data_IF_327828039182
#
_entry.id   IF_327828039182
#
_cell.length_a   1.000
_cell.length_b   1.000
_cell.length_c   1.000
_cell.angle_alpha   90.00
_cell.angle_beta   90.00
_cell.angle_gamma   90.00
#
_symmetry.space_group_name_H-M   'P 1'
#
loop_
_entity.id
_entity.type
_entity.pdbx_description
1 polymer ?
#
# COMPACT_ATOMS: atom_id res chain seq x y z
N UNK A 1 26.33 -11.61 27.07
CA UNK A 1 25.60 -10.29 26.70
C UNK A 1 24.18 -10.65 26.64
N UNK A 2 24.06 -11.87 25.78
CA UNK A 2 23.02 -12.03 24.73
C UNK A 2 21.65 -12.51 25.39
N UNK A 3 21.39 -12.17 26.88
CA UNK A 3 20.34 -12.71 28.05
C UNK A 3 19.50 -12.41 27.79
N UNK A 4 19.39 -10.97 28.29
CA UNK A 4 18.66 -10.03 28.44
C UNK A 4 17.19 -9.81 27.54
N UNK A 5 16.96 -10.18 26.12
CA UNK A 5 15.60 -10.23 25.88
C UNK A 5 14.83 -11.56 26.20
N UNK A 6 16.00 -12.18 25.73
CA UNK A 6 14.83 -14.18 26.30
C UNK A 6 14.24 -14.08 28.02
N UNK A 7 14.88 -12.97 28.72
CA UNK A 7 14.15 -12.92 30.37
C UNK A 7 13.45 -12.17 30.53
N UNK A 8 13.09 -11.00 29.55
CA UNK A 8 12.36 -9.91 29.68
C UNK A 8 10.79 -10.80 28.63
N UNK A 9 11.10 -11.44 27.39
CA UNK A 9 10.31 -12.64 26.94
C UNK A 9 9.79 -13.54 28.31
N UNK A 10 9.91 -13.75 29.17
CA UNK A 10 9.60 -15.35 30.20
C UNK A 10 8.90 -13.84 31.19
N UNK A 11 9.28 -12.85 31.64
CA UNK A 11 8.78 -11.77 32.51
C UNK A 11 6.94 -11.20 31.72
N UNK A 12 6.72 -11.32 30.53
CA UNK A 12 5.77 -10.55 30.09
C UNK A 12 4.36 -11.16 30.15
N UNK A 13 3.34 -10.50 30.45
CA UNK A 13 2.06 -11.15 29.96
C UNK A 13 1.55 -12.13 29.56
N UNK A 14 0.74 -13.03 28.95
CA UNK A 14 0.67 -13.90 27.75
C UNK A 14 0.05 -13.09 26.90
N UNK A 15 -0.41 -12.45 27.02
CA UNK A 15 -0.87 -11.47 25.86
C UNK A 15 -0.12 -11.14 25.29
N UNK A 16 1.09 -10.18 25.73
CA UNK A 16 2.25 -9.49 25.62
C UNK A 16 2.99 -10.40 24.74
N UNK A 17 3.10 -11.75 25.27
CA UNK A 17 4.34 -13.00 24.33
C UNK A 17 3.57 -12.98 23.37
N UNK A 18 2.04 -13.02 23.08
CA UNK A 18 1.06 -13.59 21.50
C UNK A 18 1.61 -12.68 20.45
N UNK A 19 1.15 -11.47 21.33
CA UNK A 19 1.85 -9.89 20.25
C UNK A 19 3.29 -10.05 19.55
N UNK A 20 4.03 -10.32 20.99
CA UNK A 20 5.59 -10.53 20.18
C UNK A 20 5.85 -11.59 19.31
N UNK A 21 5.22 -12.67 19.73
CA UNK A 21 5.49 -14.09 18.46
C UNK A 21 4.33 -13.58 17.44
N UNK A 22 3.54 -13.07 17.14
CA UNK A 22 2.50 -12.61 16.21
C UNK A 22 4.01 -12.00 15.23
N UNK A 23 4.29 -10.49 15.60
CA UNK A 23 5.75 -9.77 15.08
C UNK A 23 6.48 -10.54 14.59
N UNK A 24 7.08 -11.04 15.54
CA UNK A 24 8.41 -12.69 14.83
C UNK A 24 7.57 -13.09 13.72
N UNK A 25 6.59 -13.97 13.76
CA UNK A 25 6.17 -14.56 12.54
C UNK A 25 6.08 -13.89 11.49
N UNK A 26 5.38 -12.50 11.47
CA UNK A 26 5.57 -12.31 10.45
C UNK A 26 6.66 -11.02 9.62
N UNK A 27 8.27 -11.33 10.88
CA UNK A 27 8.98 -10.82 10.25
C UNK A 27 9.73 -11.78 9.53
N UNK A 28 9.45 -13.07 9.85
CA UNK A 28 9.98 -14.36 8.64
C UNK A 28 8.79 -14.89 7.34
N UNK A 29 8.00 -14.30 7.44
CA UNK A 29 6.61 -14.65 6.84
C UNK A 29 6.80 -13.80 5.84
N UNK A 30 6.81 -12.17 6.15
CA UNK A 30 7.21 -11.41 4.95
C UNK A 30 8.98 -11.42 4.23
N UNK A 31 9.65 -12.24 4.79
CA UNK A 31 11.00 -12.82 3.86
C UNK A 31 10.36 -14.07 3.11
N UNK A 32 9.70 -15.60 3.49
CA UNK A 32 9.44 -16.94 3.23
C UNK A 32 8.68 -16.06 1.94
N UNK A 33 7.27 -15.31 1.62
CA UNK A 33 6.43 -14.76 0.44
C UNK A 33 7.46 -14.32 -0.28
N UNK A 34 8.39 -13.44 -0.06
CA UNK A 34 9.45 -13.34 -1.40
C UNK A 34 10.24 -14.79 -2.50
N UNK A 35 10.58 -15.89 -1.44
CA UNK A 35 10.94 -17.07 -2.12
C UNK A 35 9.93 -17.42 -3.19
N UNK A 36 10.56 -18.01 -4.49
CA UNK A 36 10.03 -18.81 -5.15
C UNK A 36 9.30 -20.21 -4.34
N UNK A 37 7.94 -19.95 -4.68
CA UNK A 37 7.35 -21.15 -4.38
C UNK A 37 8.07 -22.28 -5.07
N UNK A 38 8.57 -23.67 -4.07
CA UNK A 38 9.28 -24.82 -4.92
C UNK A 38 8.05 -25.41 -5.57
N UNK A 39 6.90 -25.93 -5.23
CA UNK A 39 5.67 -26.56 -5.79
C UNK A 39 4.25 -26.00 -5.67
N UNK A 40 3.70 -26.69 -5.88
CA UNK A 40 2.24 -26.19 -5.84
C UNK A 40 1.54 -26.01 -4.85
N UNK A 41 1.95 -27.15 -3.74
CA UNK A 41 1.55 -27.25 -2.33
C UNK A 41 1.95 -25.96 -1.69
N UNK A 42 3.61 -25.71 -2.28
CA UNK A 42 3.80 -23.97 -1.42
C UNK A 42 3.23 -22.88 -2.11
N UNK A 43 2.72 -22.72 -3.20
CA UNK A 43 1.87 -22.07 -3.73
C UNK A 43 0.63 -21.92 -3.05
N UNK A 44 -0.32 -22.87 -3.08
CA UNK A 44 -1.41 -23.24 -1.91
C UNK A 44 -1.51 -22.68 -0.93
N UNK A 45 -0.09 -22.64 -0.03
CA UNK A 45 0.28 -22.24 1.46
C UNK A 45 0.60 -21.19 1.60
N UNK A 46 0.89 -20.67 0.60
CA UNK A 46 1.25 -18.96 0.37
C UNK A 46 0.46 -18.18 0.18
N UNK A 47 -1.14 -18.53 -0.84
CA UNK A 47 -2.09 -17.78 -0.67
C UNK A 47 -2.64 -17.97 0.14
N UNK A 48 -2.90 -19.41 1.27
CA UNK A 48 -3.84 -19.20 2.07
C UNK A 48 -3.22 -18.30 3.07
N UNK A 49 -1.87 -17.62 3.48
CA UNK A 49 -1.59 -16.91 4.28
C UNK A 49 -1.64 -15.78 3.43
N UNK A 50 -1.71 -15.16 2.56
CA UNK A 50 -2.01 -13.78 1.73
C UNK A 50 -3.56 -13.74 2.27
N UNK A 51 -4.37 -14.43 2.24
CA UNK A 51 -5.82 -14.92 2.29
C UNK A 51 -5.86 -14.17 3.92
N UNK A 52 -5.69 -15.05 4.86
CA UNK A 52 -5.33 -15.34 5.95
C UNK A 52 -5.84 -13.65 7.02
N UNK A 53 -4.20 -12.99 6.67
CA UNK A 53 -3.70 -11.84 6.76
C UNK A 53 -4.32 -10.88 5.97
N UNK A 54 -4.94 -10.85 5.03
CA UNK A 54 -5.50 -10.01 4.14
C UNK A 54 -7.07 -9.71 4.42
N UNK A 55 -7.91 -11.43 4.91
CA UNK A 55 -8.85 -11.07 5.22
C UNK A 55 -9.02 -10.32 6.90
N UNK A 56 -8.01 -10.88 8.03
CA UNK A 56 -7.90 -9.86 9.41
C UNK A 56 -7.79 -8.59 9.28
N UNK A 57 -7.22 -7.97 7.88
CA UNK A 57 -6.72 -6.71 8.10
C UNK A 57 -7.93 -5.82 7.56
N UNK A 58 -9.18 -6.70 7.00
CA UNK A 58 -10.19 -6.06 6.17
C UNK A 58 -11.30 -6.47 7.51
N UNK A 59 -11.31 -7.17 8.02
CA UNK A 59 -12.09 -7.27 9.19
C UNK A 59 -11.77 -6.20 10.53
N UNK A 60 -10.31 -6.07 10.48
CA UNK A 60 -10.26 -4.87 11.83
C UNK A 60 -10.74 -3.62 11.34
N UNK A 61 -10.67 -3.18 10.16
CA UNK A 61 -10.96 -2.25 9.36
C UNK A 61 -12.28 -1.96 9.02
N UNK A 62 -13.23 -2.60 9.48
CA UNK A 62 -14.48 -2.71 9.80
C UNK A 62 -15.40 -2.45 10.75
N UNK A 63 -14.29 -2.50 11.94
CA UNK A 63 -14.76 -2.84 13.53
C UNK A 63 -14.61 -1.18 14.25
N UNK A 64 -15.73 -0.31 13.90
CA UNK A 64 -16.12 0.75 14.64
C UNK A 64 -17.30 0.41 15.60
N UNK A 65 -17.69 -1.30 15.87
CA UNK A 65 -18.53 -1.47 16.44
C UNK A 65 -17.46 -2.48 18.11
N UNK A 66 -17.70 -2.02 19.06
CA UNK A 66 -17.08 -2.17 20.33
C UNK A 66 -17.26 -4.08 20.64
N UNK A 67 -17.66 -5.01 20.02
CA UNK A 67 -17.95 -6.35 20.30
C UNK A 67 -16.75 -7.20 20.17
N UNK A 68 -16.00 -7.04 19.07
CA UNK A 68 -15.12 -8.13 18.59
C UNK A 68 -14.24 -6.95 18.26
N UNK A 69 -12.89 -6.71 18.67
CA UNK A 69 -11.70 -5.63 18.27
C UNK A 69 -10.69 -7.07 17.93
N UNK A 70 -10.09 -7.58 16.69
CA UNK A 70 -9.15 -8.16 16.08
C UNK A 70 -7.94 -7.58 17.05
N UNK A 71 -7.54 -8.08 18.04
CA UNK A 71 -6.93 -7.39 19.35
C UNK A 71 -5.43 -7.76 18.68
N UNK A 72 -5.21 -8.16 17.65
CA UNK A 72 -3.94 -8.62 17.21
C UNK A 72 -3.47 -7.74 16.38
N UNK A 73 -4.48 -7.37 15.43
CA UNK A 73 -4.41 -6.17 14.52
C UNK A 73 -4.53 -4.72 14.71
N UNK A 74 -5.00 -4.36 15.91
CA UNK A 74 -5.17 -3.53 16.44
C UNK A 74 -3.86 -2.64 16.85
N UNK A 75 -2.50 -3.99 17.13
CA UNK A 75 -1.20 -3.53 17.19
C UNK A 75 -0.55 -2.59 16.14
N UNK A 76 -0.18 -1.80 16.40
CA UNK A 76 0.68 -1.06 15.04
C UNK A 76 1.50 -2.25 14.34
N UNK A 77 2.62 -2.73 15.17
CA UNK A 77 3.16 -3.07 14.73
C UNK A 77 3.10 -4.22 14.35
N UNK A 78 2.13 -4.96 14.59
CA UNK A 78 1.67 -6.25 13.44
C UNK A 78 1.47 -5.96 12.73
N UNK A 79 0.11 -4.79 13.00
CA UNK A 79 -0.24 -4.32 11.21
C UNK A 79 0.60 -4.08 10.42
N UNK A 80 1.41 -3.30 10.44
CA UNK A 80 2.66 -2.87 10.30
C UNK A 80 3.69 -4.16 9.13
N UNK A 81 3.92 -4.86 9.82
CA UNK A 81 4.57 -6.22 9.76
C UNK A 81 3.80 -7.05 8.64
N UNK A 82 2.35 -7.07 9.26
CA UNK A 82 1.36 -7.56 8.10
C UNK A 82 0.85 -6.84 6.68
N UNK A 83 1.04 -5.70 6.61
CA UNK A 83 1.46 -4.73 5.51
C UNK A 83 2.21 -4.56 4.44
N UNK A 84 3.61 -4.94 5.13
CA UNK A 84 4.69 -5.52 5.20
C UNK A 84 4.58 -6.83 4.11
N UNK A 85 4.34 -7.70 4.52
CA UNK A 85 3.90 -9.43 4.02
C UNK A 85 3.35 -9.30 2.76
N UNK A 86 1.86 -8.58 2.87
CA UNK A 86 1.32 -8.42 1.25
C UNK A 86 1.97 -7.42 0.84
N UNK A 87 2.66 -6.50 1.01
CA UNK A 87 3.30 -5.12 0.17
C UNK A 87 3.95 -6.67 -0.60
N UNK A 88 5.41 -7.33 -0.28
CA UNK A 88 6.46 -8.28 -0.28
C UNK A 88 5.64 -9.62 -0.98
N UNK A 89 4.40 -10.16 -0.99
CA UNK A 89 3.83 -10.85 -1.66
C UNK A 89 3.30 -10.29 -3.26
N UNK A 90 2.16 -9.03 -2.91
CA UNK A 90 1.93 -8.38 -4.02
C UNK A 90 3.11 -8.08 -5.00
N UNK A 91 4.70 -8.22 -4.53
CA UNK A 91 5.44 -8.12 -5.11
C UNK A 91 6.13 -9.28 -6.19
N UNK A 92 5.43 -9.92 -5.78
CA UNK A 92 5.70 -12.01 -6.36
C UNK A 92 4.36 -12.14 -7.78
N UNK A 93 5.18 -13.03 -8.16
CA UNK A 93 4.24 -13.36 -9.23
C UNK A 93 3.05 -13.92 -8.51
N UNK A 94 3.26 -15.15 -7.28
CA UNK A 94 2.38 -16.08 -7.47
C UNK A 94 1.03 -15.18 -6.32
N UNK A 95 1.91 -13.79 -5.24
CA UNK A 95 0.82 -13.01 -4.76
C UNK A 95 0.37 -11.94 -5.60
N UNK A 96 0.88 -11.51 -6.55
CA UNK A 96 0.30 -10.56 -7.50
C UNK A 96 -0.87 -11.68 -8.16
N UNK A 97 -0.48 -13.01 -9.08
CA UNK A 97 -1.50 -13.78 -9.47
C UNK A 97 -3.10 -14.34 -8.59
N UNK A 98 -2.70 -14.30 -7.29
CA UNK A 98 -3.55 -14.63 -6.06
C UNK A 98 -4.66 -13.44 -6.28
N UNK A 99 -3.99 -12.35 -5.64
CA UNK A 99 -5.09 -11.29 -5.74
C UNK A 99 -5.76 -10.68 -6.96
N UNK A 100 -5.40 -11.00 -7.85
CA UNK A 100 -5.51 -10.62 -9.27
C UNK A 100 -6.97 -11.55 -9.79
N UNK A 101 -6.86 -12.64 -9.18
CA UNK A 101 -8.09 -14.02 -9.28
C UNK A 101 -9.34 -13.55 -8.28
N UNK A 102 -9.08 -13.09 -6.58
CA UNK A 102 -9.86 -12.47 -5.88
C UNK A 102 -10.06 -11.35 -5.98
N UNK A 103 -10.81 -10.78 -6.76
CA UNK A 103 -10.85 -9.12 -6.68
C UNK A 103 -11.51 -8.63 -5.42
N UNK A 104 -12.68 -9.93 -4.35
CA UNK A 104 -12.89 -8.68 -3.72
C UNK A 104 -12.25 -8.68 -2.10
N UNK A 105 -10.61 -9.76 -1.97
CA UNK A 105 -10.13 -9.50 -1.25
C UNK A 105 -8.98 -8.96 -1.48
N UNK A 106 -9.36 -8.03 -2.62
CA UNK A 106 -7.93 -7.47 -3.32
C UNK A 106 -8.59 -5.79 -3.16
N UNK A 107 -10.41 -5.63 -3.40
CA UNK A 107 -10.78 -4.74 -3.53
C UNK A 107 -11.03 -3.91 -1.88
N UNK A 108 -11.04 -5.00 -1.29
CA UNK A 108 -11.16 -4.91 0.52
C UNK A 108 -9.77 -4.32 1.20
N UNK A 109 -8.76 -5.23 0.55
CA UNK A 109 -7.40 -4.69 0.98
C UNK A 109 -6.85 -3.32 0.69
N UNK A 110 -7.41 -2.72 -0.36
CA UNK A 110 -7.10 -1.57 -1.12
C UNK A 110 -8.10 -0.60 -0.23
N UNK A 111 -9.29 -0.41 0.20
CA UNK A 111 -9.84 0.28 1.11
C UNK A 111 -9.20 0.02 2.94
N UNK A 112 -8.60 -0.63 2.67
CA UNK A 112 -8.37 -1.11 4.21
C UNK A 112 -6.66 -0.59 4.30
N UNK A 113 -6.28 -0.23 3.33
CA UNK A 113 -5.01 0.07 3.02
C UNK A 113 -5.21 1.42 3.32
N UNK A 114 -6.13 2.05 2.24
CA UNK A 114 -6.28 3.10 2.34
C UNK A 114 -6.77 4.29 3.80
N UNK A 115 -7.61 3.42 4.53
CA UNK A 115 -7.72 4.33 6.36
C UNK A 115 -6.20 4.27 6.71
N UNK A 116 -5.51 3.03 6.52
CA UNK A 116 -4.25 3.17 7.30
C UNK A 116 -3.23 3.91 6.84
N UNK A 117 -3.05 4.51 5.46
CA UNK A 117 -2.26 5.86 5.24
C UNK A 117 -2.77 7.31 5.17
N UNK A 118 -4.31 7.97 6.10
CA UNK A 118 -4.59 8.56 6.56
C UNK A 118 -3.87 9.43 7.40
N UNK A 119 -3.60 9.99 7.83
CA UNK A 119 -2.84 11.15 8.53
C UNK A 119 -3.69 10.84 10.37
N UNK A 120 -5.01 11.68 9.82
CA UNK A 120 -5.45 11.58 10.77
C UNK A 120 -6.07 10.69 11.46
N UNK A 121 -6.15 9.33 10.89
CA UNK A 121 -6.44 7.83 11.44
C UNK A 121 -5.99 7.10 11.44
N UNK A 122 -4.76 7.07 11.11
CA UNK A 122 -3.43 6.25 11.65
C UNK A 122 -2.06 7.29 12.48
N UNK A 123 -2.07 7.39 13.56
CA UNK A 123 -0.70 8.15 13.52
C UNK A 123 0.49 7.77 13.16
N UNK A 124 0.76 6.53 12.95
CA UNK A 124 1.99 5.56 13.38
C UNK A 124 2.11 5.68 11.88
N UNK A 125 3.40 6.41 11.56
CA UNK A 125 4.13 6.44 10.34
C UNK A 125 4.75 5.07 9.92
N UNK A 126 5.06 4.28 10.37
CA UNK A 126 5.38 2.91 9.92
C UNK A 126 4.53 1.69 9.53
N UNK A 127 2.85 2.26 10.17
CA UNK A 127 1.83 1.76 9.58
C UNK A 127 1.54 2.15 7.88
N UNK A 128 1.46 3.59 8.19
CA UNK A 128 0.93 4.71 6.44
C UNK A 128 2.24 3.94 5.56
N UNK A 129 3.34 4.20 5.67
CA UNK A 129 4.74 3.43 4.77
C UNK A 129 4.38 2.57 4.09
N UNK A 130 3.91 1.25 5.14
CA UNK A 130 3.82 -0.25 4.85
C UNK A 130 2.78 -0.41 4.10
N UNK A 131 1.47 0.24 4.61
CA UNK A 131 0.43 0.46 3.22
C UNK A 131 0.36 0.97 2.18
N UNK A 132 1.11 2.25 1.91
CA UNK A 132 1.61 2.57 0.88
C UNK A 132 2.60 1.92 0.09
N UNK A 133 3.41 0.68 0.28
CA UNK A 133 3.82 0.11 0.04
C UNK A 133 3.52 -1.01 -0.90
N UNK A 134 2.33 -1.73 -0.03
CA UNK A 134 1.54 -2.34 -0.63
C UNK A 134 0.61 -1.89 -1.56
N UNK A 135 -0.06 -0.66 -1.42
CA UNK A 135 -0.63 0.58 -1.88
C UNK A 135 0.06 0.41 -3.69
N UNK A 136 1.98 0.78 -3.71
CA UNK A 136 2.60 1.12 -4.71
C UNK A 136 2.46 -0.37 -5.61
N UNK A 137 2.46 -1.52 -4.82
CA UNK A 137 2.81 -3.16 -5.81
C UNK A 137 1.79 -2.81 -6.11
N UNK A 138 0.25 -2.75 -5.60
CA UNK A 138 -1.19 -3.04 -6.37
C UNK A 138 -0.74 -1.83 -7.83
N UNK A 139 -0.92 -0.30 -7.43
CA UNK A 139 -0.36 0.31 -8.76
C UNK A 139 0.49 -0.26 -9.62
N UNK A 140 1.09 -1.03 -9.26
CA UNK A 140 2.61 -1.09 -10.01
C UNK A 140 1.98 -2.40 -10.88
N UNK A 141 0.68 -3.32 -10.57
CA UNK A 141 0.47 -4.82 -11.05
C UNK A 141 -0.55 -4.29 -11.53
N UNK A 142 -1.35 -3.19 -11.50
CA UNK A 142 -1.97 -2.59 -12.55
C UNK A 142 -1.64 -2.46 -13.54
N UNK A 143 -0.66 -1.01 -13.66
CA UNK A 143 -0.12 -0.37 -14.44
C UNK A 143 0.55 -1.62 -15.74
N UNK A 144 0.80 -2.50 -15.23
CA UNK A 144 1.61 -4.00 -16.19
C UNK A 144 0.64 -4.75 -16.67
N UNK A 145 -0.85 -4.24 -16.60
CA UNK A 145 -1.66 -5.48 -16.74
C UNK A 145 -2.53 -4.91 -18.07
N UNK A 146 -2.48 -5.27 -19.46
CA UNK A 146 -2.94 -4.30 -20.28
C UNK A 146 -5.18 -4.26 -20.16
N UNK A 147 -5.25 -2.98 -20.28
CA UNK A 147 -6.95 -3.19 -20.44
C UNK A 147 -7.53 -3.56 -21.32
N UNK A 148 -8.41 -4.82 -21.47
CA UNK A 148 -9.15 -5.24 -22.06
C UNK A 148 -9.71 -4.57 -23.49
N UNK A 149 -9.60 -4.72 -24.28
CA UNK A 149 -10.00 -3.79 -25.17
C UNK A 149 -11.01 -3.41 -25.72
N UNK A 150 -12.31 -3.71 -24.44
CA UNK A 150 -13.46 -3.57 -24.80
C UNK A 150 -13.75 -2.00 -23.65
N UNK A 151 -12.97 -1.69 -22.41
CA UNK A 151 -12.79 -1.04 -21.43
C UNK A 151 -11.73 -0.06 -21.22
N UNK A 152 -11.20 0.40 -22.62
CA UNK A 152 -10.13 1.26 -22.90
C UNK A 152 -10.32 2.63 -22.00
N UNK A 153 -11.37 3.24 -22.37
CA UNK A 153 -11.79 4.14 -21.87
C UNK A 153 -12.58 4.56 -20.65
N UNK A 154 -12.42 3.35 -19.86
CA UNK A 154 -13.01 3.26 -18.59
C UNK A 154 -11.55 2.94 -17.42
N UNK A 155 -11.97 3.49 -16.13
CA UNK A 155 -11.18 3.20 -15.05
C UNK A 155 -12.09 2.08 -14.14
N UNK A 156 -11.32 1.46 -13.79
CA UNK A 156 -12.11 -0.01 -12.78
C UNK A 156 -11.85 0.38 -11.44
N UNK A 157 -13.00 0.57 -11.14
CA UNK A 157 -13.06 0.91 -9.49
C UNK A 157 -12.21 1.08 -8.93
N UNK A 158 -10.77 0.31 -8.50
CA UNK A 158 -9.41 -0.04 -7.61
C UNK A 158 -8.83 1.21 -8.40
N UNK A 159 -8.82 1.82 -9.47
CA UNK A 159 -8.02 2.64 -10.10
C UNK A 159 -8.62 3.91 -9.43
N UNK A 160 -9.73 4.65 -9.56
CA UNK A 160 -10.36 5.27 -9.19
C UNK A 160 -10.32 5.63 -8.08
N UNK A 161 -10.45 4.44 -7.29
CA UNK A 161 -10.10 4.45 -5.20
C UNK A 161 -8.88 4.94 -5.06
N UNK A 162 -8.03 4.64 -6.11
CA UNK A 162 -6.10 4.41 -5.59
C UNK A 162 -5.97 6.22 -5.82
N UNK A 163 -6.63 6.66 -7.21
CA UNK A 163 -6.14 8.13 -7.62
C UNK A 163 -6.69 8.98 -6.58
N UNK A 164 -8.04 8.64 -6.65
CA UNK A 164 -8.76 9.73 -5.10
C UNK A 164 -8.32 9.31 -3.67
N UNK A 165 -7.92 8.33 -3.50
CA UNK A 165 -7.05 7.94 -2.00
C UNK A 165 -5.94 8.40 -2.05
N UNK A 166 -4.96 8.50 -3.10
CA UNK A 166 -3.52 9.50 -3.27
C UNK A 166 -3.41 10.75 -2.87
N UNK A 167 -4.37 11.29 -3.29
CA UNK A 167 -4.34 12.89 -3.83
C UNK A 167 -4.83 13.31 -2.52
N UNK A 168 -6.16 13.16 -1.91
CA UNK A 168 -7.07 13.19 -0.39
C UNK A 168 -6.02 13.99 0.54
N UNK A 169 -5.94 14.92 0.97
CA UNK A 169 -5.16 15.17 2.17
C UNK A 169 -3.51 14.70 1.55
N UNK A 170 -3.17 14.68 0.78
CA UNK A 170 -1.96 14.78 0.29
C UNK A 170 -0.62 16.00 1.02
N UNK A 171 -1.52 17.16 0.83
CA UNK A 171 -0.59 18.11 1.52
C UNK A 171 -0.27 18.51 2.76
N UNK A 172 -1.64 16.74 3.21
CA UNK A 172 -1.54 17.19 4.99
C UNK A 172 -0.43 16.14 5.43
N UNK A 173 0.21 15.63 4.79
CA UNK A 173 0.93 14.10 4.89
C UNK A 173 2.36 14.90 5.07
N UNK A 174 2.78 14.81 6.53
CA UNK A 174 3.99 15.65 6.66
C UNK A 174 5.44 14.30 7.04
N UNK A 175 5.10 13.09 6.45
CA UNK A 175 6.31 12.26 6.33
C UNK A 175 6.47 12.55 4.74
N UNK A 176 8.06 13.14 4.49
CA UNK A 176 8.10 12.99 2.90
C UNK A 176 7.93 11.30 2.42
N UNK A 177 8.49 10.51 2.85
CA UNK A 177 8.46 9.05 2.31
C UNK A 177 7.32 8.32 1.60
N UNK A 178 6.22 8.63 3.20
CA UNK A 178 4.85 8.58 3.05
C UNK A 178 3.95 9.38 1.22
N UNK A 179 4.56 10.57 1.38
CA UNK A 179 4.41 12.00 0.48
C UNK A 179 4.63 11.21 -0.75
N UNK A 180 6.09 10.66 -1.13
CA UNK A 180 6.88 10.72 -2.15
C UNK A 180 6.08 9.18 -2.80
N UNK A 181 5.30 8.25 -2.09
CA UNK A 181 4.68 7.10 -2.58
C UNK A 181 3.42 7.58 -2.79
N UNK A 182 2.93 8.28 -2.03
CA UNK A 182 1.74 8.79 -2.81
C UNK A 182 1.75 8.90 -4.31
N UNK A 183 2.66 10.08 -4.23
CA UNK A 183 2.88 10.91 -5.61
C UNK A 183 3.32 9.68 -6.82
N UNK A 184 3.98 8.65 -6.51
CA UNK A 184 4.76 7.91 -7.36
C UNK A 184 3.85 6.62 -7.99
N UNK A 185 2.89 6.28 -6.90
CA UNK A 185 1.05 5.77 -7.22
C UNK A 185 0.73 6.63 -8.42
N UNK A 186 -0.09 7.85 -8.10
CA UNK A 186 -0.43 8.73 -8.67
C UNK A 186 0.18 8.59 -10.41
N UNK A 187 1.79 8.90 -10.59
CA UNK A 187 1.99 9.08 -11.28
C UNK A 187 2.04 7.35 -12.22
N UNK A 188 2.26 6.28 -11.81
CA UNK A 188 2.14 5.19 -11.72
C UNK A 188 0.90 4.87 -12.90
N UNK A 189 -0.32 5.68 -11.93
CA UNK A 189 -1.38 5.30 -12.38
C UNK A 189 -2.01 6.35 -13.63
N UNK A 190 -1.06 7.16 -13.57
CA UNK A 190 -1.40 8.31 -15.04
C UNK A 190 -0.72 7.82 -16.40
N UNK A 191 0.28 7.04 -15.93
CA UNK A 191 1.11 6.76 -17.13
C UNK A 191 1.70 4.69 -16.72
N UNK A 192 0.71 4.30 -17.12
CA UNK A 192 0.84 2.48 -17.11
C UNK A 192 1.88 2.16 -17.79
N UNK A 193 2.79 0.74 -17.60
CA UNK A 193 3.77 0.60 -18.35
C UNK A 193 3.54 -0.54 -19.01
N UNK A 194 2.81 -1.03 -18.98
CA UNK A 194 2.30 -2.12 -20.32
C UNK A 194 2.33 -1.52 -21.68
N UNK A 195 2.77 -2.61 -22.67
CA UNK A 195 2.85 -2.68 -24.28
C UNK A 195 2.56 -1.93 -24.80
N UNK A 196 1.18 -2.11 -24.65
CA UNK A 196 0.59 -0.88 -25.41
C UNK A 196 -0.12 0.69 -24.89
N UNK A 197 0.63 0.81 -24.13
CA UNK A 197 0.46 2.17 -22.95
C UNK A 197 2.07 2.36 -22.90
N UNK A 198 2.88 1.96 -23.14
CA UNK A 198 4.37 2.28 -23.01
C UNK A 198 4.76 3.70 -23.04
N UNK A 199 4.90 4.72 -22.24
CA UNK A 199 5.17 5.86 -22.75
C UNK A 199 3.92 7.55 -22.62
N UNK A 200 2.74 6.63 -22.80
CA UNK A 200 1.05 7.72 -23.16
C UNK A 200 0.66 7.77 -21.86
N UNK A 201 0.26 8.87 -21.78
CA UNK A 201 -0.68 9.04 -20.98
C UNK A 201 -1.74 8.74 -20.76
N UNK A 202 -2.47 8.13 -19.73
CA UNK A 202 -4.12 7.20 -19.45
C UNK A 202 -4.96 8.91 -19.48
N UNK A 203 -5.87 8.70 -20.99
CA UNK A 203 -6.58 10.07 -21.05
C UNK A 203 -8.15 9.78 -19.89
N UNK A 204 -8.06 8.67 -19.23
CA UNK A 204 -9.32 9.11 -18.89
C UNK A 204 -8.67 8.39 -17.03
N UNK A 205 -7.61 8.37 -16.75
CA UNK A 205 -6.68 9.01 -15.49
C UNK A 205 -6.94 10.32 -15.47
N UNK A 206 -5.97 10.98 -16.42
CA UNK A 206 -5.97 12.33 -16.89
C UNK A 206 -6.99 13.12 -16.40
N UNK A 207 -8.27 12.97 -17.21
CA UNK A 207 -9.58 13.55 -17.17
C UNK A 207 -10.45 13.43 -15.74
N UNK A 208 -9.78 12.58 -15.34
CA UNK A 208 -10.57 12.43 -13.23
C UNK A 208 -9.94 13.08 -12.67
N UNK A 209 -8.46 12.90 -12.70
CA UNK A 209 -7.25 13.94 -12.22
C UNK A 209 -7.65 15.74 -12.17
N UNK A 210 -8.30 15.64 -13.54
CA UNK A 210 -8.30 17.50 -14.13
C UNK A 210 -9.82 17.86 -13.18
N UNK A 211 -10.80 16.81 -13.33
CA UNK A 211 -12.28 16.70 -13.57
C UNK A 211 -12.55 17.37 -11.43
N UNK A 212 -11.61 16.43 -10.45
CA UNK A 212 -11.91 16.57 -9.20
C UNK A 212 -10.73 18.08 -8.98
N UNK A 213 -10.38 18.29 -9.28
CA UNK A 213 -9.39 19.73 -9.33
C UNK A 213 -8.47 19.38 -8.55
N UNK A 214 -7.87 18.14 -8.72
CA UNK A 214 -6.79 17.70 -8.18
C UNK A 214 -5.69 18.40 -8.52
N UNK A 215 -5.02 18.73 -9.98
CA UNK A 215 -4.02 19.38 -10.56
C UNK A 215 -3.51 20.56 -9.17
N UNK A 216 -4.47 21.23 -8.60
CA UNK A 216 -3.75 22.76 -7.68
C UNK A 216 -3.53 21.93 -6.64
N UNK A 217 -4.01 20.96 -6.32
CA UNK A 217 -3.35 19.85 -5.27
C UNK A 217 -1.72 19.80 -5.32
N UNK A 218 -1.61 18.66 -6.36
CA UNK A 218 -0.39 18.05 -6.99
C UNK A 218 0.77 19.42 -7.37
N UNK A 219 0.48 21.00 -7.36
CA UNK A 219 0.97 21.97 -7.58
C UNK A 219 1.60 22.93 -6.60
N UNK A 220 0.82 22.01 -5.54
CA UNK A 220 0.82 23.04 -4.28
C UNK A 220 2.12 22.23 -3.79
N UNK A 221 2.61 21.26 -4.07
CA UNK A 221 3.39 20.33 -2.92
C UNK A 221 4.92 20.93 -3.86
N UNK A 222 5.07 21.97 -4.92
CA UNK A 222 5.86 22.25 -6.02
C UNK A 222 7.19 23.23 -5.11
N UNK A 223 6.23 24.25 -4.42
CA UNK A 223 6.53 25.31 -4.07
C UNK A 223 7.69 25.31 -2.62
N UNK A 224 7.61 24.25 -2.14
CA UNK A 224 8.45 24.64 -0.56
C UNK A 224 9.50 24.24 -0.13
N UNK A 225 10.27 24.70 -0.65
CA UNK A 225 11.82 25.01 -0.74
C UNK A 225 12.41 25.28 0.91
N UNK A 226 12.26 24.71 1.73
CA UNK A 226 13.50 24.74 3.45
C UNK A 226 15.02 24.28 2.84
N UNK A 227 15.80 24.91 3.67
CA UNK A 227 17.20 24.18 3.29
C UNK A 227 17.16 22.93 4.35
N UNK A 228 17.58 22.26 3.67
CA UNK A 228 17.63 20.90 4.80
C UNK A 228 16.81 19.66 4.41
N UNK A 229 16.28 19.70 3.52
CA UNK A 229 15.09 19.01 2.88
C UNK A 229 16.01 17.47 2.75
N UNK A 230 15.08 16.01 3.02
CA UNK A 230 15.83 14.87 2.92
C UNK A 230 15.14 14.63 1.62
N UNK A 231 15.99 13.87 1.27
CA UNK A 231 16.07 13.21 -0.57
C UNK A 231 14.86 13.05 -0.80
N UNK A 232 13.70 12.19 0.40
CA UNK A 232 12.69 11.81 -0.10
C UNK A 232 11.84 12.89 -0.62
N UNK A 233 11.59 14.34 0.10
CA UNK A 233 11.20 15.69 -0.08
C UNK A 233 11.12 15.98 -1.21
N UNK A 234 13.02 16.27 -1.72
CA UNK A 234 13.07 16.68 -3.25
C UNK A 234 12.84 15.45 -4.25
N UNK A 235 12.59 14.02 -4.21
CA UNK A 235 12.11 13.82 -5.24
C UNK A 235 10.65 13.77 -5.05
N UNK A 236 10.06 14.11 -4.46
CA UNK A 236 8.71 14.18 -4.38
C UNK A 236 8.02 15.42 -4.80
N UNK A 237 9.17 16.73 -4.44
CA UNK A 237 8.78 17.67 -5.68
C UNK A 237 9.02 17.19 -6.88
N UNK A 238 9.88 16.64 -7.67
CA UNK A 238 10.62 16.54 -9.03
C UNK A 238 9.40 15.39 -9.66
N UNK A 239 9.48 14.38 -9.01
CA UNK A 239 7.53 13.93 -8.93
C UNK A 239 6.44 15.09 -9.11
N UNK A 240 6.28 15.42 -8.76
CA UNK A 240 5.15 16.11 -8.41
C UNK A 240 5.17 17.15 -9.84
N UNK A 241 6.01 17.63 -9.89
CA UNK A 241 6.28 18.63 -10.95
C UNK A 241 6.27 17.65 -12.33
N UNK A 242 6.74 16.44 -12.60
CA UNK A 242 6.30 15.31 -13.85
C UNK A 242 4.81 15.37 -13.78
N UNK A 243 4.36 14.81 -12.56
CA UNK A 243 2.88 15.07 -12.81
C UNK A 243 1.94 16.17 -13.26
N UNK A 244 2.32 17.42 -12.89
CA UNK A 244 1.82 18.76 -13.18
C UNK A 244 2.23 18.58 -14.83
N UNK A 245 3.14 18.80 -15.46
CA UNK A 245 3.46 17.83 -17.00
C UNK A 245 2.67 17.08 -17.78
N UNK A 246 2.22 16.33 -16.89
CA UNK A 246 1.59 15.37 -17.52
C UNK A 246 0.34 15.51 -18.19
N UNK A 247 -0.37 16.64 -16.68
CA UNK A 247 -1.11 16.90 -17.14
C UNK A 247 -1.96 17.70 -17.53
N UNK A 248 -0.99 19.28 -17.79
CA UNK A 248 -1.50 20.09 -19.04
C UNK A 248 -1.61 19.38 -20.21
#
# INVERSE_FOLDING_TARGET
EHSAPFLLLNLAPESSKSMLNAVYSLMLLRLIVLHPAADDGARIVLSEIIGIIGGRLIESAKENDYKSKDELFGNHAVRSMAWCTLSNATGTNVGASFLRQDLALRGGLVDSALLDISSSQQPRVEVRQSALAYLYNVAHDLAMCPKVDEIKDELSDTVVTLLCGMIEGIDEESNSTARLRRLLIVGKTLKPNHEQAAGNIDVAAKTLVNDLGFVEVIASLRSNNSAGEDNDAKTAKDVATEICILLS
#
